data_IF_527967783884
#
_entry.id   IF_527967783884
#
_cell.length_a   1.000
_cell.length_b   1.000
_cell.length_c   1.000
_cell.angle_alpha   90.00
_cell.angle_beta   90.00
_cell.angle_gamma   90.00
#
_symmetry.space_group_name_H-M   'P 1'
#
loop_
_entity.id
_entity.type
_entity.pdbx_description
1 polymer ?
#
# COMPACT_ATOMS: atom_id res chain seq x y z
N UNK A 1 -2.44 0.97 -30.14
CA UNK A 1 -0.46 1.11 -30.09
C UNK A 1 -0.45 0.84 -28.67
N UNK A 2 0.70 0.38 -28.75
CA UNK A 2 1.18 -0.57 -27.59
C UNK A 2 2.00 0.21 -27.10
N UNK A 3 1.52 0.91 -25.57
CA UNK A 3 2.53 1.96 -24.91
C UNK A 3 3.67 1.14 -24.71
N UNK A 4 4.48 1.57 -25.02
CA UNK A 4 6.11 1.58 -24.06
C UNK A 4 5.80 1.47 -22.76
N UNK A 5 6.17 0.48 -21.74
CA UNK A 5 6.06 0.76 -20.60
C UNK A 5 7.42 0.74 -20.63
N UNK A 6 7.73 2.16 -20.25
CA UNK A 6 8.75 2.96 -19.59
C UNK A 6 9.07 2.41 -18.52
N UNK A 7 9.89 1.58 -18.43
CA UNK A 7 10.46 1.02 -16.87
C UNK A 7 10.98 2.23 -16.14
N UNK A 8 10.71 3.03 -15.21
CA UNK A 8 11.17 4.01 -14.94
C UNK A 8 12.80 3.55 -14.50
N UNK A 9 13.79 4.28 -14.55
CA UNK A 9 15.05 4.24 -13.85
C UNK A 9 15.04 3.84 -12.82
N UNK A 10 14.12 4.46 -11.61
CA UNK A 10 14.22 4.09 -10.60
C UNK A 10 14.23 2.21 -9.92
N UNK A 11 13.15 2.07 -11.07
CA UNK A 11 13.68 0.32 -10.93
C UNK A 11 14.52 -0.30 -10.78
N UNK A 12 15.71 -0.05 -11.17
CA UNK A 12 16.92 -1.03 -11.29
C UNK A 12 17.23 -0.60 -9.56
N UNK A 13 16.63 -0.16 -8.83
CA UNK A 13 17.58 0.00 -7.26
C UNK A 13 16.79 -1.51 -6.42
N UNK A 14 15.76 -1.68 -7.00
CA UNK A 14 15.43 -2.89 -6.13
C UNK A 14 16.03 -4.25 -6.57
N UNK A 15 16.05 -4.58 -5.57
CA UNK A 15 16.69 -5.51 -5.49
C UNK A 15 16.34 -7.10 -4.74
N UNK A 16 16.54 -8.31 -5.20
CA UNK A 16 15.84 -9.77 -4.48
C UNK A 16 16.86 -9.86 -3.53
N UNK A 17 16.12 -10.26 -2.44
CA UNK A 17 17.09 -11.01 -1.85
C UNK A 17 16.32 -12.26 -1.33
N UNK A 18 17.14 -13.50 -1.45
CA UNK A 18 16.53 -15.26 -1.14
C UNK A 18 16.29 -15.43 0.12
N UNK A 19 15.33 -16.29 0.56
CA UNK A 19 15.15 -17.05 1.78
C UNK A 19 14.65 -15.94 3.11
N UNK A 20 14.51 -14.60 2.81
CA UNK A 20 14.09 -13.95 3.85
C UNK A 20 11.91 -13.53 3.82
N UNK A 21 11.67 -13.76 4.85
CA UNK A 21 12.23 -13.98 5.80
C UNK A 21 11.99 -15.06 6.51
N UNK A 22 11.82 -16.33 5.56
CA UNK A 22 12.33 -17.33 5.56
C UNK A 22 12.43 -17.98 4.53
N UNK A 23 13.14 -19.21 4.39
CA UNK A 23 13.44 -20.09 3.23
C UNK A 23 12.31 -20.38 2.20
N UNK A 24 12.43 -20.31 1.07
CA UNK A 24 12.05 -20.44 -0.32
C UNK A 24 11.25 -18.93 -0.42
N UNK A 25 11.40 -17.80 0.48
CA UNK A 25 11.01 -16.27 -0.01
C UNK A 25 11.56 -15.09 -1.27
N UNK A 26 11.39 -15.13 -2.09
CA UNK A 26 12.29 -14.25 -2.66
C UNK A 26 11.54 -12.78 -2.13
N UNK A 27 12.09 -12.13 -1.00
CA UNK A 27 11.76 -10.95 -1.11
C UNK A 27 12.47 -9.67 -1.72
N UNK A 28 11.33 -8.91 -1.90
CA UNK A 28 11.98 -7.57 -3.08
C UNK A 28 11.92 -6.29 -2.08
N UNK A 29 13.51 -6.20 -1.87
CA UNK A 29 13.88 -5.25 -1.27
C UNK A 29 13.60 -4.12 -1.95
N UNK A 30 13.04 -3.19 -1.20
CA UNK A 30 12.98 -1.31 -1.65
C UNK A 30 13.88 -0.71 -1.17
N UNK A 31 15.07 -0.71 -0.02
CA UNK A 31 15.49 0.00 0.66
C UNK A 31 16.57 0.56 -0.45
N UNK A 32 17.37 0.45 -1.05
CA UNK A 32 18.19 0.72 -2.35
C UNK A 32 17.47 2.30 -2.45
N UNK A 33 15.83 1.71 -3.13
CA UNK A 33 14.90 2.90 -3.78
C UNK A 33 15.02 4.21 -2.69
N UNK A 34 14.74 3.69 -1.74
CA UNK A 34 14.22 4.58 -0.50
C UNK A 34 15.48 5.70 -0.16
N UNK A 35 17.00 4.91 -0.02
CA UNK A 35 17.92 5.21 0.27
C UNK A 35 18.47 6.40 -0.89
N UNK A 36 17.59 6.24 -2.00
CA UNK A 36 18.69 7.50 -3.50
C UNK A 36 17.39 8.61 -3.18
N UNK A 37 17.57 9.82 -3.19
CA UNK A 37 17.03 10.90 -3.23
C UNK A 37 16.22 11.10 -4.38
N UNK A 38 16.79 11.22 -5.42
CA UNK A 38 16.18 11.51 -7.04
C UNK A 38 14.96 10.58 -7.08
N UNK A 39 15.41 9.20 -7.13
CA UNK A 39 14.71 8.07 -7.83
C UNK A 39 13.83 7.67 -6.57
N UNK A 40 13.72 7.67 -5.12
CA UNK A 40 12.64 7.85 -4.44
C UNK A 40 11.63 9.30 -4.32
N UNK A 41 12.25 10.12 -4.87
CA UNK A 41 11.02 11.27 -5.20
C UNK A 41 10.84 10.96 -6.66
N UNK A 42 11.00 10.35 -7.58
CA UNK A 42 10.46 9.59 -8.83
C UNK A 42 9.26 8.70 -8.63
N UNK A 43 10.00 7.72 -7.63
CA UNK A 43 8.92 6.46 -7.08
C UNK A 43 7.83 7.35 -6.80
N UNK A 44 7.84 8.45 -5.67
CA UNK A 44 6.76 8.96 -5.01
C UNK A 44 5.94 9.30 -6.09
N UNK A 45 6.48 10.25 -7.21
CA UNK A 45 5.66 10.68 -7.98
C UNK A 45 4.88 10.03 -9.00
N UNK A 46 5.45 9.37 -8.79
CA UNK A 46 4.87 8.32 -10.11
C UNK A 46 3.48 7.79 -9.37
N UNK A 47 3.51 6.73 -8.26
CA UNK A 47 2.88 6.65 -7.50
C UNK A 47 1.36 7.39 -7.60
N UNK A 48 1.87 9.10 -7.01
CA UNK A 48 1.20 10.13 -6.31
C UNK A 48 0.30 10.40 -7.56
N UNK A 49 0.80 10.31 -9.11
CA UNK A 49 -0.19 10.89 -10.40
C UNK A 49 -1.11 10.20 -10.46
N UNK A 50 -0.97 9.10 -9.98
CA UNK A 50 -2.66 8.02 -10.17
C UNK A 50 -3.83 8.44 -9.79
N UNK A 51 -3.53 9.74 -8.64
CA UNK A 51 -4.35 10.38 -7.30
C UNK A 51 -4.79 11.38 -7.63
N UNK A 52 -4.07 11.83 -8.33
CA UNK A 52 -3.93 13.96 -8.18
C UNK A 52 -5.77 14.08 -8.98
N UNK A 53 -6.38 13.98 -9.44
CA UNK A 53 -7.94 14.07 -10.03
C UNK A 53 -8.29 13.19 -9.00
N UNK A 54 -8.34 12.48 -8.01
CA UNK A 54 -9.02 11.65 -7.20
C UNK A 54 -9.85 12.31 -6.14
N UNK A 55 -9.13 13.61 -5.86
CA UNK A 55 -9.76 14.28 -4.74
C UNK A 55 -9.83 13.97 -3.57
N UNK A 56 -8.70 13.39 -2.90
CA UNK A 56 -8.34 12.38 -2.00
C UNK A 56 -8.07 13.42 -0.72
N UNK A 57 -8.94 12.89 0.65
CA UNK A 57 -8.57 14.13 2.03
C UNK A 57 -7.56 13.44 2.61
N UNK A 58 -7.26 11.75 2.50
CA UNK A 58 -6.16 11.19 2.71
C UNK A 58 -5.62 9.99 2.09
N UNK A 59 -4.44 9.86 2.50
CA UNK A 59 -4.01 8.23 2.29
C UNK A 59 -4.43 7.54 3.65
N UNK A 60 -4.29 5.99 3.39
CA UNK A 60 -4.50 5.22 4.24
C UNK A 60 -2.74 4.10 4.37
N UNK A 61 -1.57 4.43 5.02
CA UNK A 61 -0.69 3.60 5.01
C UNK A 61 -0.44 2.55 5.77
N UNK A 62 -0.12 1.34 5.15
CA UNK A 62 0.24 -0.21 5.90
C UNK A 62 1.08 -0.11 6.79
N UNK A 63 0.99 -0.79 7.59
CA UNK A 63 2.53 -0.99 8.29
C UNK A 63 3.80 -2.34 8.25
N UNK A 64 4.46 -1.80 8.25
CA UNK A 64 5.67 -0.67 8.66
C UNK A 64 6.05 0.29 6.77
N UNK A 65 6.35 -0.19 6.00
CA UNK A 65 6.74 -0.14 4.82
C UNK A 65 6.01 0.80 3.93
N UNK A 66 4.54 0.09 3.90
CA UNK A 66 4.08 1.35 3.25
C UNK A 66 3.18 2.49 3.91
N UNK A 67 3.92 2.71 5.28
CA UNK A 67 4.17 4.62 5.58
C UNK A 67 5.27 4.91 5.12
N UNK A 68 6.03 4.32 4.88
CA UNK A 68 7.56 5.42 3.92
C UNK A 68 6.89 5.88 2.48
N UNK A 69 5.85 5.09 1.78
CA UNK A 69 5.49 5.28 0.78
C UNK A 69 4.19 6.39 1.20
N UNK A 70 3.17 5.54 1.63
CA UNK A 70 2.27 6.13 1.94
C UNK A 70 2.01 8.01 2.25
N UNK A 71 3.10 8.08 3.67
CA UNK A 71 3.10 8.98 4.50
C UNK A 71 3.70 10.19 3.20
N UNK A 72 4.96 10.14 2.23
CA UNK A 72 5.39 10.63 1.36
C UNK A 72 4.55 11.01 0.45
N UNK A 73 3.22 10.25 0.04
CA UNK A 73 2.66 10.23 -0.86
C UNK A 73 1.44 11.80 -0.64
N UNK A 74 1.19 11.38 0.47
CA UNK A 74 0.23 12.05 1.36
C UNK A 74 0.98 13.57 1.30
N UNK A 75 2.25 13.66 1.44
CA UNK A 75 2.83 15.23 1.64
C UNK A 75 2.56 15.42 0.12
N UNK A 76 2.93 14.50 -1.12
CA UNK A 76 2.91 14.94 -2.57
C UNK A 76 1.61 15.52 -2.66
N UNK A 77 0.65 14.61 -2.25
CA UNK A 77 -0.50 15.42 -2.99
C UNK A 77 -1.27 16.76 -2.01
N UNK A 78 -0.37 17.03 -0.62
CA UNK A 78 -0.89 17.72 -0.27
C UNK A 78 -2.50 17.67 0.67
N UNK A 79 -2.38 15.87 1.22
CA UNK A 79 -3.75 15.41 1.70
C UNK A 79 -3.00 14.84 3.36
N UNK A 80 -4.24 14.37 3.95
CA UNK A 80 -3.57 13.76 5.62
C UNK A 80 -3.21 11.81 5.34
N UNK A 81 -2.70 11.87 6.25
CA UNK A 81 -2.11 9.81 6.36
C UNK A 81 -2.51 9.64 7.42
N UNK A 82 -3.31 8.44 7.57
CA UNK A 82 -4.11 7.90 8.45
C UNK A 82 -3.03 6.12 8.26
N UNK A 83 -2.37 6.02 9.54
CA UNK A 83 -1.51 4.63 9.45
C UNK A 83 -2.59 3.36 9.90
N UNK A 84 -2.51 2.38 9.29
CA UNK A 84 -3.27 1.31 9.95
C UNK A 84 -2.09 0.26 10.29
N UNK A 85 -2.06 -0.35 11.47
CA UNK A 85 -1.33 -0.42 12.37
C UNK A 85 -1.49 -1.81 12.88
N UNK A 86 -0.13 -2.72 13.51
CA UNK A 86 -0.61 -4.03 14.20
C UNK A 86 -1.05 -3.78 15.66
N UNK A 87 -1.73 -4.64 16.35
CA UNK A 87 -2.48 -4.53 17.25
C UNK A 87 -1.76 -3.74 18.84
N UNK A 88 -2.10 -2.94 19.73
CA UNK A 88 -1.64 -2.38 20.62
C UNK A 88 -0.56 -1.34 20.11
N UNK A 89 -0.48 -0.80 18.90
CA UNK A 89 0.47 0.07 18.38
C UNK A 89 0.05 1.21 18.70
N UNK A 90 -1.26 1.69 18.37
CA UNK A 90 -2.04 2.59 18.36
C UNK A 90 -2.70 2.97 19.47
N UNK A 91 -2.53 3.98 20.36
CA UNK A 91 -3.37 4.72 21.15
C UNK A 91 -4.83 4.70 21.53
N UNK A 92 -5.86 4.66 22.35
CA UNK A 92 -7.09 5.30 22.37
C UNK A 92 -8.04 4.20 21.59
N UNK A 93 -8.77 4.57 20.81
CA UNK A 93 -9.97 3.71 20.29
C UNK A 93 -9.82 3.31 18.67
N UNK A 94 -9.76 1.91 18.56
CA UNK A 94 -9.91 1.03 17.39
C UNK A 94 -10.88 0.17 16.96
N UNK A 95 -10.89 0.52 15.52
CA UNK A 95 -11.59 -0.68 14.78
C UNK A 95 -9.93 -1.48 14.53
N UNK A 96 -10.55 -3.18 14.48
CA UNK A 96 -9.79 -3.88 14.48
C UNK A 96 -10.62 -5.08 13.75
N UNK A 97 -9.56 -5.52 12.85
CA UNK A 97 -9.51 -6.59 11.31
C UNK A 97 -8.74 -7.42 11.28
N UNK A 98 -9.71 -8.99 11.76
CA UNK A 98 -8.31 -10.34 11.77
C UNK A 98 -8.43 -10.82 10.36
N UNK A 99 -7.45 -11.57 9.89
CA UNK A 99 -7.46 -12.41 8.54
C UNK A 99 -6.33 -13.34 9.21
N UNK A 100 -7.03 -14.48 8.03
CA UNK A 100 -6.15 -15.39 8.19
C UNK A 100 -5.43 -15.40 6.44
N UNK A 101 -4.13 -15.79 6.78
CA UNK A 101 -3.09 -16.53 6.18
C UNK A 101 -3.03 -18.34 6.11
N UNK A 102 -2.38 -18.31 4.85
CA UNK A 102 -2.49 -19.87 5.11
C UNK A 102 -2.12 -21.12 6.49
N UNK A 103 -1.54 -20.00 7.27
CA UNK A 103 -0.74 -21.02 8.60
C UNK A 103 -0.79 -19.86 9.69
N UNK A 104 -1.60 -18.62 9.31
CA UNK A 104 -1.32 -18.15 10.58
C UNK A 104 -2.17 -16.85 10.71
N UNK A 105 -3.17 -16.62 11.65
CA UNK A 105 -3.84 -15.68 11.69
C UNK A 105 -3.29 -14.05 12.08
N UNK A 106 -3.63 -13.15 11.16
CA UNK A 106 -2.68 -11.61 11.66
C UNK A 106 -3.89 -10.91 11.60
N UNK A 107 -3.77 -9.47 12.23
CA UNK A 107 -4.31 -8.47 12.59
C UNK A 107 -4.14 -6.76 12.27
N UNK A 108 -4.88 -6.43 11.85
CA UNK A 108 -4.56 -5.15 11.78
C UNK A 108 -5.52 -3.93 12.78
N UNK A 109 -5.53 -2.62 12.96
CA UNK A 109 -6.12 -1.88 13.56
C UNK A 109 -5.94 -0.64 13.07
N UNK A 110 -6.63 0.86 13.13
CA UNK A 110 -6.61 1.96 12.93
C UNK A 110 -7.87 2.68 13.95
N UNK A 111 -7.40 3.79 14.00
CA UNK A 111 -7.99 4.47 14.83
C UNK A 111 -9.62 4.73 14.73
N UNK A 112 -10.66 4.69 15.04
CA UNK A 112 -11.78 4.83 14.78
C UNK A 112 -12.45 5.96 14.76
N UNK A 113 -11.67 7.12 15.15
CA UNK A 113 -12.13 8.60 15.39
C UNK A 113 -10.83 9.14 13.95
N UNK A 114 -10.30 8.35 13.02
CA UNK A 114 -9.42 8.82 12.79
C UNK A 114 -9.85 9.77 11.22
N UNK A 115 -10.34 9.44 10.36
CA UNK A 115 -11.30 10.37 9.41
C UNK A 115 -12.94 10.67 9.49
N UNK A 116 -13.48 11.61 8.79
CA UNK A 116 -14.91 12.17 9.06
C UNK A 116 -15.17 11.10 8.31
N UNK A 117 -16.67 10.57 8.57
CA UNK A 117 -17.51 10.19 7.51
C UNK A 117 -17.93 10.35 6.35
N UNK A 118 -17.57 9.80 4.85
CA UNK A 118 -17.03 10.50 3.28
C UNK A 118 -16.52 10.54 3.20
N UNK A 119 -15.37 10.84 3.85
CA UNK A 119 -13.36 11.07 3.16
C UNK A 119 -13.21 10.13 2.16
N UNK A 120 -12.76 10.94 1.45
CA UNK A 120 -11.98 9.90 0.46
C UNK A 120 -10.82 9.42 0.31
N UNK A 121 -10.34 8.40 1.03
CA UNK A 121 -9.11 7.48 0.44
C UNK A 121 -8.53 6.50 -0.22
N UNK A 122 -7.29 6.40 -0.24
CA UNK A 122 -6.27 5.52 -1.30
C UNK A 122 -5.63 4.63 -0.31
N UNK A 123 -5.59 3.30 -0.56
CA UNK A 123 -5.20 2.42 0.71
C UNK A 123 -3.80 2.15 0.07
N UNK A 124 -2.83 2.26 0.46
CA UNK A 124 -1.17 2.39 0.28
C UNK A 124 -0.43 1.20 0.73
N UNK A 125 0.50 0.74 0.10
CA UNK A 125 1.22 -0.53 0.53
C UNK A 125 2.48 -0.67 -0.42
N UNK A 126 3.68 -1.29 0.14
CA UNK A 126 4.86 -1.10 -0.74
C UNK A 126 4.73 -2.41 -1.85
N UNK A 127 4.41 -3.48 -1.40
CA UNK A 127 4.16 -4.88 -2.02
C UNK A 127 2.85 -5.70 -2.10
N UNK A 128 2.51 -5.86 -2.91
CA UNK A 128 1.25 -6.59 -3.20
C UNK A 128 1.67 -8.28 -3.64
N UNK A 129 1.72 -8.83 -2.40
CA UNK A 129 2.47 -10.52 -2.45
C UNK A 129 0.74 -11.02 -2.65
N UNK A 130 0.40 -12.18 -1.65
CA UNK A 130 -1.33 -12.80 -2.04
C UNK A 130 -2.29 -11.79 -1.65
N UNK A 131 -2.26 -10.80 -1.39
CA UNK A 131 -2.63 -9.89 -1.45
C UNK A 131 -4.25 -9.46 0.19
N UNK A 132 -3.55 -10.45 0.66
CA UNK A 132 -4.26 -10.88 2.45
C UNK A 132 -4.34 -9.48 3.13
N UNK A 133 -3.44 -8.73 3.46
CA UNK A 133 -3.68 -7.66 4.61
C UNK A 133 -4.10 -6.43 3.70
N UNK A 134 -3.82 -6.44 2.29
CA UNK A 134 -4.61 -4.84 1.31
C UNK A 134 -6.02 -5.30 1.49
N UNK A 135 -6.31 -6.93 1.47
CA UNK A 135 -8.08 -6.89 1.50
C UNK A 135 -7.76 -6.62 2.90
N UNK A 136 -7.84 -7.20 3.71
CA UNK A 136 -8.26 -6.95 5.34
C UNK A 136 -8.29 -5.39 5.86
N UNK A 137 -7.11 -4.83 4.74
CA UNK A 137 -7.07 -2.92 5.10
C UNK A 137 -8.34 -2.44 4.39
N UNK A 138 -8.77 -3.11 3.23
CA UNK A 138 -9.64 -2.32 2.91
C UNK A 138 -11.15 -2.78 3.40
N UNK A 139 -11.77 -4.13 3.92
CA UNK A 139 -12.82 -4.30 4.97
C UNK A 139 -12.46 -3.59 5.86
N UNK A 140 -11.24 -3.16 6.73
CA UNK A 140 -11.04 -2.50 7.92
C UNK A 140 -11.60 -0.42 7.65
N UNK A 141 -10.76 -0.21 6.79
CA UNK A 141 -10.70 1.17 6.24
C UNK A 141 -12.61 1.41 5.70
N UNK A 142 -13.54 0.56 5.36
CA UNK A 142 -15.06 0.78 5.20
C UNK A 142 -15.37 1.08 6.07
N UNK A 143 -15.31 0.15 7.33
CA UNK A 143 -15.82 0.31 8.33
C UNK A 143 -15.41 1.76 9.19
N UNK A 144 -14.64 2.63 8.44
CA UNK A 144 -14.47 3.94 9.52
C UNK A 144 -15.64 5.00 8.77
N UNK A 145 -16.06 4.14 7.55
CA UNK A 145 -17.70 5.07 6.71
C UNK A 145 -17.00 5.74 6.12
N UNK A 146 -15.66 5.79 5.00
CA UNK A 146 -15.21 6.53 4.30
C UNK A 146 -15.06 6.20 3.19
N UNK A 147 -14.90 6.72 2.00
CA UNK A 147 -15.03 6.41 0.43
C UNK A 147 -13.60 5.79 -0.19
N UNK A 148 -14.02 4.89 -0.17
CA UNK A 148 -12.15 3.86 -0.63
C UNK A 148 -12.11 4.39 -1.88
N UNK A 149 -11.11 5.03 -2.56
CA UNK A 149 -11.14 4.84 -4.29
C UNK A 149 -10.23 3.96 -4.69
N UNK A 150 -9.59 3.41 -4.14
CA UNK A 150 -8.69 2.75 -4.70
C UNK A 150 -7.35 2.19 -3.83
N UNK A 151 -6.76 0.96 -4.08
CA UNK A 151 -5.46 0.94 -3.57
C UNK A 151 -4.30 1.03 -4.74
N UNK A 152 -2.83 1.25 -4.08
CA UNK A 152 -1.36 2.01 -4.80
C UNK A 152 -0.73 0.70 -4.22
N UNK A 153 0.25 0.13 -4.80
CA UNK A 153 1.48 -0.33 -4.33
C UNK A 153 2.48 -0.43 -5.51
N UNK A 154 4.30 -0.06 -4.70
CA UNK A 154 5.06 0.29 -5.85
C UNK A 154 5.30 -1.55 -6.35
N UNK A 155 5.47 -1.95 -5.71
CA UNK A 155 5.26 -3.58 -6.17
C UNK A 155 4.16 -4.85 -6.35
N UNK A 156 4.23 -5.09 -7.43
CA UNK A 156 3.20 -6.64 -7.26
C UNK A 156 4.08 -8.22 -8.19
N UNK A 157 3.55 -8.84 -7.13
CA UNK A 157 4.26 -10.13 -7.38
C UNK A 157 2.77 -10.85 -8.04
N UNK A 158 3.33 -11.19 -9.60
CA UNK A 158 2.17 -11.42 -9.96
C UNK A 158 1.81 -13.00 -10.10
N UNK A 159 2.72 -13.79 -9.68
CA UNK A 159 3.15 -15.08 -9.33
C UNK A 159 2.27 -15.50 -8.49
N UNK A 160 2.24 -14.74 -7.35
CA UNK A 160 1.20 -15.26 -5.87
C UNK A 160 -0.36 -14.75 -6.58
N UNK A 161 -0.62 -14.07 -7.31
CA UNK A 161 -2.24 -14.19 -7.18
C UNK A 161 -3.25 -13.06 -6.58
N UNK A 162 -2.23 -12.03 -5.57
CA UNK A 162 -2.83 -11.17 -4.87
C UNK A 162 -3.80 -10.10 -5.51
N UNK A 163 -3.65 -9.74 -6.98
CA UNK A 163 -4.74 -8.58 -7.23
C UNK A 163 -6.44 -9.49 -7.70
N UNK A 164 -6.03 -10.72 -7.97
CA UNK A 164 -7.24 -11.60 -8.04
C UNK A 164 -8.04 -11.51 -6.71
N UNK A 165 -7.38 -11.14 -5.59
CA UNK A 165 -8.50 -11.25 -4.13
C UNK A 165 -8.78 -9.67 -3.95
N UNK A 166 -8.10 -8.72 -4.59
CA UNK A 166 -8.75 -7.69 -4.77
C UNK A 166 -9.97 -7.44 -5.60
N UNK A 167 -11.08 -6.12 -5.00
CA UNK A 167 -12.00 -5.82 -5.43
C UNK A 167 -12.53 -5.92 -6.91
N UNK A 168 -13.42 -6.46 -7.30
CA UNK A 168 -13.45 -6.30 -8.97
C UNK A 168 -14.08 -4.84 -9.62
N UNK A 169 -13.83 -4.23 -10.07
CA UNK A 169 -14.12 -2.63 -10.32
C UNK A 169 -13.69 -1.24 -9.38
N UNK A 170 -12.85 -2.02 -8.24
CA UNK A 170 -12.10 -0.58 -7.93
C UNK A 170 -10.71 -0.79 -7.77
N UNK A 171 -10.28 0.57 -8.28
CA UNK A 171 -8.36 0.79 -9.29
C UNK A 171 -7.77 0.29 -7.70
N UNK A 172 -6.72 -0.76 -8.43
CA UNK A 172 -5.37 -1.23 -8.04
C UNK A 172 -4.24 -1.12 -8.85
N UNK A 173 -3.93 0.31 -8.71
CA UNK A 173 -2.56 0.41 -9.00
C UNK A 173 -0.99 0.23 -8.60
N UNK A 174 -0.44 -0.21 -9.79
CA UNK A 174 1.20 -0.71 -9.58
C UNK A 174 1.91 -0.18 -10.50
N UNK A 175 3.45 0.30 -9.99
CA UNK A 175 4.27 0.39 -10.40
C UNK A 175 5.26 -0.47 -11.10
N UNK A 176 5.29 -1.01 -10.66
CA UNK A 176 6.56 -2.52 -11.27
C UNK A 176 5.29 -3.67 -10.78
N UNK A 177 5.40 -4.42 -11.97
CA UNK A 177 5.04 -6.11 -11.64
C UNK A 177 6.30 -7.11 -12.01
N UNK A 178 6.10 -7.73 -11.13
CA UNK A 178 7.47 -8.83 -11.27
C UNK A 178 6.68 -10.77 -11.32
#
# INVERSE_FOLDING_TARGET
MTDAIVVPQWASRLRDIADFPKPGILFKDIMPLLAHSEDFRGAITAMADRWRDQKLDAVIGIESRGFILGAAMALELGVGFVPVRKPGKLPGQVLREEYTLEYRSDCIEVHADALPSGARVAIIDDVLATGGTLVAALSLVRRLGVEVVGAGVLVELDGLGGRARWEAGLPLHTELVF
#
